data_IF_826974591431
#
_entry.id   IF_826974591431
#
_cell.length_a   1.000
_cell.length_b   1.000
_cell.length_c   1.000
_cell.angle_alpha   90.00
_cell.angle_beta   90.00
_cell.angle_gamma   90.00
#
_symmetry.space_group_name_H-M   'P 1'
#
loop_
_entity.id
_entity.type
_entity.pdbx_description
1 polymer ?
#
# COMPACT_ATOMS: atom_id res chain seq x y z
N UNK A 1 100.81 13.50 -11.51
CA UNK A 1 101.07 12.21 -11.02
C UNK A 1 100.65 12.36 -9.80
N UNK A 2 99.85 11.53 -8.64
CA UNK A 2 99.90 9.99 -8.98
C UNK A 2 98.77 9.80 -7.85
N UNK A 3 98.31 9.12 -8.48
CA UNK A 3 97.27 7.93 -7.87
C UNK A 3 96.69 7.67 -6.96
N UNK A 4 94.63 6.67 -7.03
CA UNK A 4 94.15 6.75 -5.86
C UNK A 4 94.31 6.08 -5.10
N UNK A 5 94.46 6.12 -3.57
CA UNK A 5 93.94 5.26 -2.24
C UNK A 5 92.79 4.50 -2.44
N UNK A 6 92.97 3.13 -2.57
CA UNK A 6 92.41 2.26 -2.42
C UNK A 6 92.21 1.17 -0.43
N UNK A 7 91.07 1.98 0.04
CA UNK A 7 90.53 1.63 1.40
C UNK A 7 90.25 -0.01 1.53
N UNK A 8 91.02 -0.45 2.56
CA UNK A 8 91.08 -1.88 2.69
C UNK A 8 90.62 -1.80 4.27
N UNK A 9 89.51 -2.41 4.49
CA UNK A 9 88.90 -2.53 5.63
C UNK A 9 89.36 -3.60 6.47
N UNK A 10 89.71 -3.10 7.25
CA UNK A 10 90.78 -3.58 8.46
C UNK A 10 89.40 -4.51 9.13
N UNK A 11 89.22 -6.06 9.39
CA UNK A 11 88.63 -6.66 10.23
C UNK A 11 88.29 -5.97 11.92
N UNK A 12 87.69 -6.14 12.03
CA UNK A 12 87.39 -5.32 13.65
C UNK A 12 88.04 -6.52 14.78
N UNK A 13 88.52 -5.83 15.62
CA UNK A 13 88.94 -5.89 16.88
C UNK A 13 88.54 -7.01 17.03
N UNK A 14 89.03 -8.32 17.65
CA UNK A 14 88.76 -9.41 18.35
C UNK A 14 87.35 -9.41 19.94
N UNK A 15 88.08 -8.27 20.15
CA UNK A 15 87.09 -7.65 21.42
C UNK A 15 85.87 -7.36 21.42
N UNK A 16 85.84 -6.70 20.09
CA UNK A 16 84.63 -5.94 19.62
C UNK A 16 83.82 -6.62 18.86
N UNK A 17 84.45 -7.94 18.18
CA UNK A 17 83.50 -9.08 17.70
C UNK A 17 83.04 -10.26 18.86
N UNK A 18 83.83 -10.15 20.13
CA UNK A 18 83.32 -11.20 21.60
C UNK A 18 82.14 -10.62 22.24
N UNK A 19 82.18 -9.48 21.96
CA UNK A 19 81.22 -8.21 22.79
C UNK A 19 80.03 -8.05 21.82
N UNK A 20 80.25 -7.91 20.53
CA UNK A 20 78.73 -8.07 19.53
C UNK A 20 78.23 -9.03 19.69
N UNK A 21 79.29 -10.54 20.09
CA UNK A 21 78.48 -12.41 19.77
C UNK A 21 77.74 -12.21 21.21
N UNK A 22 78.49 -11.83 22.36
CA UNK A 22 77.81 -11.57 23.49
C UNK A 22 76.59 -10.82 24.20
N UNK A 23 76.55 -9.52 23.04
CA UNK A 23 75.19 -9.09 23.11
C UNK A 23 74.40 -9.36 22.70
N UNK A 24 74.70 -10.17 21.22
CA UNK A 24 73.64 -11.06 20.75
C UNK A 24 72.82 -12.16 21.70
N UNK A 25 73.75 -12.52 22.32
CA UNK A 25 73.40 -14.13 22.81
C UNK A 25 72.88 -13.96 23.92
N UNK A 26 72.90 -12.50 25.04
CA UNK A 26 72.02 -11.81 25.97
C UNK A 26 70.39 -11.20 25.43
N UNK A 27 70.40 -10.75 24.32
CA UNK A 27 69.28 -10.77 23.78
C UNK A 27 68.58 -11.79 23.15
N UNK A 28 69.43 -12.89 22.77
CA UNK A 28 68.81 -14.14 22.20
C UNK A 28 68.11 -14.78 23.28
N UNK A 29 68.80 -14.77 24.86
CA UNK A 29 68.42 -15.52 25.51
C UNK A 29 67.12 -14.69 26.06
N UNK A 30 67.04 -12.81 26.23
CA UNK A 30 66.01 -12.28 26.91
C UNK A 30 64.87 -12.15 26.13
N UNK A 31 65.11 -12.75 24.30
CA UNK A 31 63.76 -12.93 23.95
C UNK A 31 63.46 -14.50 23.58
N UNK A 32 64.12 -15.28 24.26
CA UNK A 32 63.80 -16.79 24.43
C UNK A 32 62.76 -16.71 25.88
N UNK A 33 63.12 -15.97 26.73
CA UNK A 33 63.06 -16.46 28.07
C UNK A 33 61.53 -15.15 28.43
N UNK A 34 61.56 -13.98 27.61
CA UNK A 34 60.89 -13.19 27.31
C UNK A 34 59.86 -12.84 26.46
N UNK A 35 58.99 -13.80 25.71
CA UNK A 35 58.10 -13.38 24.80
C UNK A 35 57.87 -12.16 24.49
N UNK A 36 58.16 -11.43 23.22
CA UNK A 36 56.82 -9.88 23.73
C UNK A 36 55.17 -10.65 23.78
N UNK A 37 54.98 -10.14 24.76
CA UNK A 37 53.28 -10.18 24.28
C UNK A 37 52.97 -9.69 23.76
N UNK A 38 52.04 -10.64 22.88
CA UNK A 38 51.53 -10.50 21.48
C UNK A 38 50.67 -9.63 21.35
N UNK A 39 50.61 -8.08 21.51
CA UNK A 39 50.11 -7.08 20.76
C UNK A 39 49.58 -7.43 19.40
N UNK A 40 49.40 -8.00 18.99
CA UNK A 40 48.23 -8.96 18.13
C UNK A 40 46.66 -8.94 18.64
N UNK A 41 46.69 -8.45 19.66
CA UNK A 41 45.07 -8.02 19.65
C UNK A 41 44.46 -7.01 18.51
N UNK A 42 44.17 -7.89 17.69
CA UNK A 42 42.97 -7.52 16.82
C UNK A 42 42.17 -7.12 17.74
N UNK A 43 41.29 -5.67 17.53
CA UNK A 43 40.40 -5.06 18.25
C UNK A 43 39.41 -6.25 18.59
N UNK A 44 39.06 -6.46 20.18
CA UNK A 44 38.04 -7.64 19.85
C UNK A 44 37.01 -7.18 19.21
N UNK A 45 36.44 -7.71 18.24
CA UNK A 45 35.14 -7.77 17.40
C UNK A 45 34.17 -7.59 18.76
N UNK A 46 33.90 -6.51 18.87
CA UNK A 46 32.97 -5.72 20.01
C UNK A 46 31.96 -5.20 18.79
N UNK A 47 31.11 -6.31 19.71
CA UNK A 47 30.01 -6.55 18.69
C UNK A 47 29.87 -7.03 17.76
N UNK A 48 30.02 -8.76 17.70
CA UNK A 48 28.85 -9.16 17.29
C UNK A 48 27.81 -9.52 17.72
N UNK A 49 26.81 -9.26 17.58
CA UNK A 49 25.45 -8.88 18.34
C UNK A 49 25.05 -10.19 18.43
N UNK A 50 24.78 -11.13 19.28
CA UNK A 50 24.61 -12.20 19.73
C UNK A 50 23.17 -12.21 18.78
N UNK A 51 22.44 -12.82 17.57
CA UNK A 51 21.02 -12.90 17.65
C UNK A 51 20.28 -12.81 18.35
N UNK A 52 20.15 -14.18 19.01
CA UNK A 52 19.14 -14.05 20.11
C UNK A 52 18.88 -12.87 21.24
N UNK A 53 20.17 -11.98 21.46
CA UNK A 53 20.21 -11.07 21.92
C UNK A 53 19.58 -9.63 21.29
N UNK A 54 19.73 -9.33 20.00
CA UNK A 54 19.09 -8.14 18.87
C UNK A 54 17.49 -8.30 18.56
N UNK A 55 17.32 -9.86 18.92
CA UNK A 55 15.71 -10.42 18.32
C UNK A 55 15.48 -10.23 19.99
N UNK A 56 15.57 -10.08 20.94
CA UNK A 56 14.97 -9.68 22.87
C UNK A 56 14.99 -8.45 22.39
N UNK A 57 16.27 -7.48 22.61
CA UNK A 57 16.10 -6.18 22.01
C UNK A 57 14.74 -5.13 20.97
N UNK A 58 14.75 -6.15 19.81
CA UNK A 58 13.65 -5.58 18.99
C UNK A 58 12.38 -6.06 19.46
N UNK A 59 12.09 -6.70 19.76
CA UNK A 59 10.67 -7.36 20.49
C UNK A 59 10.35 -6.82 21.67
N UNK A 60 11.56 -6.43 22.94
CA UNK A 60 11.47 -5.61 23.69
C UNK A 60 11.19 -4.11 23.53
N UNK A 61 12.05 -3.25 22.39
CA UNK A 61 11.34 -2.34 21.98
C UNK A 61 10.24 -1.37 21.51
N UNK A 62 8.98 -2.65 21.46
CA UNK A 62 7.95 -2.36 20.81
C UNK A 62 6.85 -2.63 22.29
N UNK A 63 5.93 -1.57 22.85
CA UNK A 63 5.15 -1.91 23.54
C UNK A 63 3.32 -1.35 23.14
N UNK A 64 2.43 -1.78 23.87
CA UNK A 64 1.18 -1.78 23.59
C UNK A 64 0.48 -0.38 24.07
N UNK A 65 1.33 0.39 24.76
CA UNK A 65 1.23 2.06 24.92
C UNK A 65 1.76 2.95 23.67
N UNK A 66 2.86 2.54 23.24
CA UNK A 66 3.23 2.97 21.90
C UNK A 66 2.59 2.74 21.04
N UNK A 67 2.17 1.41 20.42
CA UNK A 67 1.27 0.97 19.46
C UNK A 67 0.21 1.95 19.30
N UNK A 68 -0.56 2.26 20.45
CA UNK A 68 -1.87 2.53 21.12
C UNK A 68 -1.75 3.72 20.38
N UNK A 69 -0.84 4.77 20.81
CA UNK A 69 -0.61 6.16 20.77
C UNK A 69 -0.42 6.52 19.12
N UNK A 70 0.33 5.85 18.54
CA UNK A 70 0.68 5.94 16.86
C UNK A 70 -0.86 5.37 16.59
N UNK A 71 -1.57 4.65 16.91
CA UNK A 71 -3.23 4.28 15.85
C UNK A 71 -3.65 5.49 16.14
N UNK A 72 -3.98 5.96 17.53
CA UNK A 72 -4.31 7.20 17.83
C UNK A 72 -4.30 8.52 17.25
N UNK A 73 -2.96 8.83 17.29
CA UNK A 73 -2.55 10.00 16.14
C UNK A 73 -2.64 9.58 14.70
N UNK A 74 -2.50 8.43 13.77
CA UNK A 74 -2.93 8.38 12.15
C UNK A 74 -4.51 8.25 12.06
N UNK A 75 -5.33 7.82 13.32
CA UNK A 75 -6.84 7.43 12.69
C UNK A 75 -7.20 8.84 13.18
N UNK A 76 -6.71 9.78 13.76
CA UNK A 76 -7.54 11.23 14.60
C UNK A 76 -8.67 11.64 13.47
N UNK A 77 -8.00 11.79 11.97
CA UNK A 77 -9.42 11.76 10.93
C UNK A 77 -9.07 11.56 10.02
N UNK A 78 -10.19 11.13 8.70
CA UNK A 78 -10.13 10.55 7.56
C UNK A 78 -9.12 11.53 6.51
N UNK A 79 -7.91 10.64 6.46
CA UNK A 79 -6.43 10.86 5.62
C UNK A 79 -7.07 10.28 4.13
N UNK A 80 -7.89 10.41 3.53
CA UNK A 80 -7.52 10.25 1.96
C UNK A 80 -6.68 10.78 0.92
N UNK A 81 -6.37 9.54 0.56
CA UNK A 81 -4.88 9.98 -0.55
C UNK A 81 -5.55 11.38 -1.29
N UNK A 82 -4.45 12.25 -1.28
CA UNK A 82 -4.10 13.54 -2.21
C UNK A 82 -4.73 14.85 -1.63
N UNK A 83 -5.47 14.45 -0.49
CA UNK A 83 -6.45 15.63 0.59
C UNK A 83 -5.20 15.88 1.82
N UNK A 84 -5.34 17.38 2.16
CA UNK A 84 -4.38 18.24 3.44
C UNK A 84 -4.48 16.71 4.64
N UNK A 85 -5.52 16.43 5.05
CA UNK A 85 -5.07 15.52 6.04
C UNK A 85 -4.32 14.46 5.74
N UNK A 86 -4.16 14.14 5.11
CA UNK A 86 -2.84 12.69 4.33
C UNK A 86 -1.78 13.23 4.15
N UNK A 87 -1.12 14.64 3.89
CA UNK A 87 -0.22 15.16 3.95
C UNK A 87 0.39 15.59 5.68
N UNK A 88 -0.88 15.76 6.47
CA UNK A 88 -0.68 15.88 8.23
C UNK A 88 -0.08 14.77 8.20
N UNK A 89 -0.95 13.64 7.94
CA UNK A 89 -0.54 12.48 8.38
C UNK A 89 1.03 11.64 7.83
N UNK A 90 1.79 12.23 6.84
CA UNK A 90 2.82 12.05 5.82
C UNK A 90 3.84 12.66 7.08
N UNK A 91 3.65 14.39 7.50
CA UNK A 91 4.05 15.23 8.21
C UNK A 91 4.41 14.58 9.83
N UNK A 92 3.48 13.98 10.19
CA UNK A 92 3.19 13.24 11.27
C UNK A 92 4.65 12.25 11.38
N UNK A 93 4.77 11.34 10.45
CA UNK A 93 5.40 10.11 10.36
C UNK A 93 6.85 10.76 10.16
N UNK A 94 7.31 11.56 9.18
CA UNK A 94 8.36 12.04 8.63
C UNK A 94 9.15 12.68 10.08
N UNK A 95 8.61 13.74 10.62
CA UNK A 95 8.64 14.42 12.31
C UNK A 95 9.02 13.22 13.08
N UNK A 96 8.35 11.93 13.10
CA UNK A 96 8.45 10.88 14.35
C UNK A 96 9.82 10.02 13.92
N UNK A 97 10.07 10.42 12.66
CA UNK A 97 11.10 9.28 12.30
C UNK A 97 12.72 10.11 12.48
N UNK A 98 12.22 11.79 12.37
CA UNK A 98 13.62 12.09 12.38
C UNK A 98 13.68 12.43 14.10
N UNK A 99 12.37 12.30 14.76
CA UNK A 99 12.64 12.21 16.48
C UNK A 99 13.57 10.90 16.57
N UNK A 100 13.65 9.74 15.87
CA UNK A 100 14.14 8.81 16.45
C UNK A 100 15.16 8.62 15.75
N UNK A 101 15.85 9.86 15.41
CA UNK A 101 17.20 9.70 15.15
C UNK A 101 17.65 9.07 13.38
N UNK A 102 16.14 8.90 12.68
CA UNK A 102 16.14 8.25 11.17
C UNK A 102 16.13 9.33 10.20
N UNK A 103 16.52 10.78 10.82
CA UNK A 103 16.01 11.81 10.18
C UNK A 103 17.48 11.80 8.80
N UNK A 104 18.38 11.54 8.61
CA UNK A 104 19.70 11.33 7.76
C UNK A 104 19.09 10.31 7.13
N UNK A 105 18.16 9.39 6.66
CA UNK A 105 18.02 8.63 5.68
C UNK A 105 16.40 8.77 5.34
N UNK A 106 15.84 9.12 6.04
CA UNK A 106 14.12 9.46 5.79
C UNK A 106 13.93 10.64 4.65
N UNK A 107 13.49 10.46 3.83
CA UNK A 107 13.28 10.77 2.66
C UNK A 107 11.68 11.38 2.42
N UNK A 108 11.02 12.43 1.82
CA UNK A 108 9.91 12.52 0.86
C UNK A 108 9.79 11.95 0.07
N UNK A 109 9.23 11.04 -0.96
CA UNK A 109 9.34 11.05 -2.30
C UNK A 109 7.79 11.48 -3.00
N UNK A 110 7.88 12.67 -4.10
CA UNK A 110 6.38 13.17 -4.60
C UNK A 110 6.15 12.64 -5.78
N UNK A 111 5.02 12.06 -5.72
CA UNK A 111 4.60 11.64 -7.07
C UNK A 111 3.29 12.23 -7.27
N UNK A 112 2.90 12.68 -8.94
CA UNK A 112 1.50 13.32 -9.68
C UNK A 112 0.90 11.85 -9.91
N UNK A 113 0.20 11.11 -8.90
CA UNK A 113 -1.27 10.06 -9.63
C UNK A 113 -2.41 10.53 -9.85
N UNK A 114 -3.30 10.01 -10.63
CA UNK A 114 -4.48 10.05 -11.80
C UNK A 114 -5.33 9.78 -10.09
N UNK A 115 -5.85 10.66 -9.52
CA UNK A 115 -6.64 10.32 -8.59
C UNK A 115 -8.92 10.59 -9.14
N UNK A 116 -9.49 9.94 -8.08
CA UNK A 116 -10.94 9.97 -8.36
C UNK A 116 -11.27 9.91 -6.96
N UNK A 117 -12.08 11.12 -6.91
CA UNK A 117 -13.38 11.56 -6.36
C UNK A 117 -14.75 11.72 -6.53
N UNK A 118 -15.66 11.43 -5.67
CA UNK A 118 -17.08 11.93 -5.97
C UNK A 118 -17.89 13.13 -5.91
N UNK A 119 -18.27 13.94 -7.17
CA UNK A 119 -18.73 15.32 -6.93
C UNK A 119 -20.03 14.71 -6.21
N UNK A 120 -20.88 14.19 -7.03
CA UNK A 120 -22.30 13.51 -6.64
C UNK A 120 -22.70 11.82 -6.76
N UNK A 121 -22.89 12.07 -5.95
CA UNK A 121 -23.74 10.25 -6.02
C UNK A 121 -25.26 9.69 -5.63
N UNK A 122 -25.95 9.25 -6.02
CA UNK A 122 -27.86 9.11 -5.73
C UNK A 122 -28.08 7.73 -6.54
N UNK A 123 -29.10 6.93 -5.60
CA UNK A 123 -29.37 6.17 -6.42
C UNK A 123 -30.79 5.68 -5.78
N UNK A 124 -31.63 5.46 -6.73
CA UNK A 124 -33.20 5.86 -6.57
C UNK A 124 -34.38 4.10 -7.26
N UNK A 125 -34.66 4.04 -6.41
CA UNK A 125 -35.93 3.13 -7.13
C UNK A 125 -37.09 3.13 -7.18
N UNK A 126 -38.26 3.32 -8.29
CA UNK A 126 -38.91 3.62 -8.57
C UNK A 126 -40.03 2.06 -8.88
N UNK A 127 -40.65 1.75 -8.14
CA UNK A 127 -41.93 0.24 -8.02
C UNK A 127 -42.51 1.03 -8.69
N UNK A 128 -43.62 -0.69 -8.79
CA UNK A 128 -44.79 -0.75 -10.05
C UNK A 128 -46.17 0.10 -9.32
N UNK A 129 -45.90 0.60 -8.30
CA UNK A 129 -46.94 1.46 -7.07
C UNK A 129 -46.88 2.99 -7.72
N UNK A 130 -45.84 3.32 -8.76
CA UNK A 130 -45.15 4.41 -8.72
C UNK A 130 -44.83 5.01 -7.43
N UNK A 131 -44.48 4.49 -6.51
CA UNK A 131 -43.52 5.06 -5.47
C UNK A 131 -41.98 5.09 -5.77
N UNK A 132 -41.28 6.43 -5.39
CA UNK A 132 -39.53 6.23 -5.45
C UNK A 132 -39.20 6.05 -4.49
N UNK A 133 -37.88 5.23 -3.88
CA UNK A 133 -37.39 5.47 -2.66
C UNK A 133 -35.69 5.95 -2.51
N UNK A 134 -35.67 6.92 -2.50
CA UNK A 134 -34.03 7.31 -2.80
C UNK A 134 -33.09 6.48 -1.55
N UNK A 135 -32.49 5.90 -1.65
CA UNK A 135 -31.41 5.34 -1.11
C UNK A 135 -29.89 6.52 -0.33
N UNK A 136 -30.07 6.29 0.87
CA UNK A 136 -29.46 7.05 1.81
C UNK A 136 -27.92 6.58 1.63
N UNK A 137 -27.01 7.06 1.41
CA UNK A 137 -25.84 6.62 0.80
C UNK A 137 -24.64 7.16 1.89
N UNK A 138 -25.64 7.93 2.97
CA UNK A 138 -24.45 8.24 4.14
C UNK A 138 -24.14 6.97 5.00
N UNK A 139 -22.82 6.80 5.76
CA UNK A 139 -22.75 5.93 6.61
C UNK A 139 -23.16 5.94 7.88
N UNK A 140 -24.35 5.74 8.60
CA UNK A 140 -24.88 5.64 9.82
C UNK A 140 -24.17 6.62 11.05
N UNK A 141 -23.22 5.46 10.99
CA UNK A 141 -21.79 5.54 11.97
C UNK A 141 -20.95 7.18 12.06
N UNK A 142 -20.69 7.98 10.81
CA UNK A 142 -20.04 8.84 10.38
C UNK A 142 -21.02 9.97 9.84
N UNK A 143 -22.22 9.97 9.84
CA UNK A 143 -23.65 11.47 9.07
C UNK A 143 -23.16 12.15 9.63
N UNK A 144 -22.34 12.84 10.73
CA UNK A 144 -22.54 14.18 11.46
C UNK A 144 -21.04 14.76 11.37
N UNK A 145 -19.80 14.55 10.22
CA UNK A 145 -18.71 14.84 10.21
C UNK A 145 -18.83 15.19 8.58
N UNK A 146 -18.64 16.62 8.32
CA UNK A 146 -18.33 16.53 6.76
C UNK A 146 -17.24 16.05 6.41
N UNK A 147 -16.43 15.89 6.58
CA UNK A 147 -15.02 15.13 6.62
C UNK A 147 -14.70 13.75 6.09
N UNK A 148 -15.96 13.12 6.22
CA UNK A 148 -15.97 11.87 5.57
C UNK A 148 -16.63 11.81 3.95
N UNK A 149 -15.13 11.49 3.39
CA UNK A 149 -16.36 11.44 1.79
C UNK A 149 -17.02 10.10 1.52
N UNK A 150 -18.21 10.51 0.79
CA UNK A 150 -19.55 9.55 0.77
C UNK A 150 -18.70 8.45 0.04
N UNK A 151 -19.53 7.51 0.39
CA UNK A 151 -19.40 5.67 -0.43
C UNK A 151 -19.13 6.31 -1.88
N UNK A 152 -18.17 5.66 -2.76
CA UNK A 152 -18.31 5.74 -4.25
C UNK A 152 -16.73 4.62 -4.49
N UNK A 153 -17.03 4.24 -5.81
CA UNK A 153 -15.90 3.55 -6.45
C UNK A 153 -15.15 4.25 -7.34
N UNK A 154 -14.37 4.22 -6.47
CA UNK A 154 -12.56 4.91 -7.24
C UNK A 154 -13.07 4.08 -8.65
N UNK A 155 -12.63 5.60 -9.46
CA UNK A 155 -12.39 5.25 -11.14
C UNK A 155 -13.77 4.22 -11.77
N UNK A 156 -14.58 4.85 -11.00
CA UNK A 156 -16.23 4.13 -11.72
C UNK A 156 -16.24 5.54 -12.99
N UNK A 157 -17.03 5.01 -14.24
CA UNK A 157 -17.37 6.94 -15.10
C UNK A 157 -18.22 7.37 -14.13
N UNK A 158 -18.07 8.80 -14.39
CA UNK A 158 -19.36 9.50 -14.47
C UNK A 158 -20.51 8.87 -15.11
N UNK A 159 -21.81 9.39 -14.90
CA UNK A 159 -22.85 9.13 -15.78
C UNK A 159 -24.33 8.59 -15.43
N UNK A 160 -25.38 8.58 -15.34
CA UNK A 160 -26.59 8.35 -14.92
C UNK A 160 -26.95 6.72 -15.76
N UNK A 161 -27.62 5.48 -14.99
CA UNK A 161 -27.59 4.32 -15.77
C UNK A 161 -29.74 3.91 -15.00
N UNK A 162 -30.38 4.20 -16.10
CA UNK A 162 -31.48 3.58 -15.45
C UNK A 162 -32.21 2.25 -16.41
N UNK A 163 -32.68 1.41 -15.29
CA UNK A 163 -33.35 0.26 -16.28
C UNK A 163 -34.12 -0.60 -14.87
N UNK A 164 -34.36 -2.10 -15.11
CA UNK A 164 -35.02 -3.22 -14.58
C UNK A 164 -33.21 -3.56 -13.78
N UNK A 165 -33.44 -3.68 -12.65
CA UNK A 165 -32.78 -4.76 -11.92
C UNK A 165 -32.92 -5.93 -11.56
N UNK A 166 -31.37 -7.24 -11.53
CA UNK A 166 -31.09 -8.11 -11.58
C UNK A 166 -30.75 -8.46 -11.02
N UNK A 167 -30.76 -9.50 -9.58
CA UNK A 167 -29.99 -9.78 -8.46
C UNK A 167 -29.16 -10.77 -9.31
N UNK A 168 -27.61 -10.96 -9.44
CA UNK A 168 -26.91 -11.65 -9.75
C UNK A 168 -25.65 -12.13 -8.87
N UNK A 169 -26.39 -12.65 -7.31
CA UNK A 169 -25.96 -13.47 -6.20
C UNK A 169 -24.48 -12.72 -6.02
N UNK A 170 -23.75 -13.13 -6.36
CA UNK A 170 -22.00 -13.07 -5.97
C UNK A 170 -21.14 -12.57 -7.61
N UNK A 171 -22.05 -12.10 -8.52
CA UNK A 171 -21.24 -11.61 -9.29
C UNK A 171 -20.50 -12.51 -10.08
N UNK A 172 -20.23 -13.60 -9.95
CA UNK A 172 -19.45 -14.69 -10.53
C UNK A 172 -20.05 -15.19 -11.90
N UNK A 173 -19.00 -15.79 -12.90
CA UNK A 173 -19.47 -16.17 -14.35
C UNK A 173 -20.34 -17.13 -13.57
N UNK A 174 -20.29 -18.37 -12.75
CA UNK A 174 -21.52 -18.90 -12.47
C UNK A 174 -22.80 -18.25 -12.34
N UNK A 175 -22.84 -16.94 -11.38
CA UNK A 175 -24.53 -16.43 -11.47
C UNK A 175 -25.07 -16.17 -12.54
N UNK A 176 -24.43 -15.55 -13.72
CA UNK A 176 -25.06 -15.14 -14.76
C UNK A 176 -25.11 -15.93 -15.73
N UNK A 177 -24.42 -17.39 -15.55
CA UNK A 177 -25.12 -18.83 -16.25
C UNK A 177 -26.29 -19.26 -15.74
N UNK A 178 -26.43 -19.13 -14.65
CA UNK A 178 -27.62 -19.34 -13.68
C UNK A 178 -28.99 -18.53 -14.12
N UNK A 179 -28.53 -17.73 -14.02
CA UNK A 179 -29.78 -16.23 -15.04
C UNK A 179 -29.86 -16.82 -16.52
N UNK A 180 -29.12 -16.89 -16.79
CA UNK A 180 -29.46 -16.84 -18.75
C UNK A 180 -29.87 -18.86 -18.89
N UNK A 181 -30.02 -19.89 -17.94
CA UNK A 181 -30.19 -21.35 -17.96
C UNK A 181 -31.68 -20.95 -17.64
N UNK A 182 -31.63 -19.80 -17.18
CA UNK A 182 -33.70 -19.79 -16.25
C UNK A 182 -33.96 -18.37 -17.03
N UNK A 183 -33.67 -17.92 -18.60
CA UNK A 183 -34.22 -16.84 -19.47
C UNK A 183 -34.02 -15.61 -19.11
N UNK A 184 -32.84 -15.40 -17.75
CA UNK A 184 -32.94 -13.94 -17.40
C UNK A 184 -31.80 -13.36 -17.93
N UNK A 185 -31.68 -12.39 -18.83
CA UNK A 185 -30.76 -11.68 -19.31
C UNK A 185 -30.75 -10.83 -18.63
N UNK A 186 -29.08 -10.01 -18.56
CA UNK A 186 -28.82 -8.64 -17.55
C UNK A 186 -28.20 -7.44 -18.63
N UNK A 187 -28.55 -7.87 -20.48
CA UNK A 187 -28.33 -6.82 -21.17
C UNK A 187 -29.27 -5.48 -21.25
N UNK A 188 -29.17 -4.41 -21.07
CA UNK A 188 -29.80 -3.26 -20.77
C UNK A 188 -30.17 -3.20 -19.35
N UNK A 189 -29.64 -3.90 -18.47
CA UNK A 189 -30.21 -3.81 -17.03
C UNK A 189 -29.23 -3.68 -16.03
N UNK A 190 -29.43 -2.78 -15.02
CA UNK A 190 -28.66 -2.22 -13.67
C UNK A 190 -28.31 -3.62 -12.90
N UNK A 191 -27.76 -4.30 -12.56
CA UNK A 191 -26.87 -5.50 -11.40
C UNK A 191 -26.75 -5.26 -10.06
N UNK A 192 -27.27 -5.96 -9.45
CA UNK A 192 -27.35 -5.89 -7.60
C UNK A 192 -26.14 -7.17 -7.89
N UNK A 193 -25.11 -7.04 -7.02
CA UNK A 193 -24.36 -8.24 -6.45
C UNK A 193 -24.33 -7.79 -4.95
N UNK A 194 -24.20 -8.89 -4.32
CA UNK A 194 -23.98 -9.29 -2.81
C UNK A 194 -22.37 -9.41 -2.79
N UNK A 195 -21.37 -8.67 -2.05
CA UNK A 195 -20.44 -8.59 -2.26
C UNK A 195 -19.95 -10.06 -1.31
N UNK A 196 -19.26 -11.23 -2.17
CA UNK A 196 -18.53 -12.13 -1.45
C UNK A 196 -17.14 -11.95 -1.60
N UNK A 197 -16.31 -13.18 -0.44
CA UNK A 197 -15.04 -12.68 -0.43
C UNK A 197 -14.40 -13.39 -1.46
N UNK A 198 -14.93 -14.17 -2.85
CA UNK A 198 -13.88 -14.31 -3.74
C UNK A 198 -13.49 -13.28 -5.17
N UNK A 199 -14.30 -12.93 -4.85
CA UNK A 199 -13.99 -11.41 -6.30
C UNK A 199 -13.61 -10.13 -5.93
N UNK A 200 -13.12 -9.42 -6.22
CA UNK A 200 -12.68 -7.90 -6.27
C UNK A 200 -14.08 -7.66 -7.13
N UNK A 201 -14.34 -5.93 -6.30
CA UNK A 201 -15.22 -5.18 -6.99
C UNK A 201 -15.00 -4.70 -8.02
N UNK A 202 -13.78 -4.83 -8.75
CA UNK A 202 -13.76 -4.71 -10.04
C UNK A 202 -13.74 -5.53 -11.25
N UNK A 203 -13.85 -6.95 -10.92
CA UNK A 203 -13.64 -7.75 -11.23
C UNK A 203 -15.32 -8.52 -11.13
N UNK A 204 -15.98 -7.95 -10.52
CA UNK A 204 -17.58 -8.04 -10.34
C UNK A 204 -18.06 -6.73 -11.33
N UNK A 205 -17.38 -5.87 -11.38
CA UNK A 205 -18.01 -5.03 -12.27
C UNK A 205 -17.29 -5.25 -14.07
N UNK A 206 -16.42 -5.81 -13.82
CA UNK A 206 -16.15 -6.11 -15.13
C UNK A 206 -17.04 -6.89 -16.13
N UNK A 207 -17.13 -8.04 -15.14
CA UNK A 207 -18.12 -9.29 -15.80
C UNK A 207 -19.42 -8.69 -15.88
N UNK A 208 -19.97 -7.89 -15.22
CA UNK A 208 -21.28 -7.32 -15.29
C UNK A 208 -21.23 -6.48 -16.90
N UNK A 209 -20.04 -5.58 -17.17
CA UNK A 209 -20.14 -4.37 -18.30
C UNK A 209 -19.55 -6.05 -19.43
N UNK A 210 -18.98 -6.45 -19.30
CA UNK A 210 -18.87 -7.86 -20.58
C UNK A 210 -20.35 -8.47 -21.17
N UNK A 211 -21.10 -8.48 -19.92
CA UNK A 211 -22.37 -9.13 -20.28
C UNK A 211 -23.95 -8.12 -20.67
N UNK A 212 -23.25 -6.95 -20.49
CA UNK A 212 -23.91 -5.88 -20.87
C UNK A 212 -24.78 -4.79 -19.99
N UNK A 213 -24.54 -5.06 -19.22
CA UNK A 213 -25.39 -4.46 -18.23
C UNK A 213 -24.97 -2.48 -17.84
N UNK A 214 -26.15 -2.14 -17.99
CA UNK A 214 -26.25 -0.30 -17.99
C UNK A 214 -25.50 0.32 -16.27
N UNK A 215 -25.22 -0.82 -15.14
CA UNK A 215 -24.24 0.11 -14.28
C UNK A 215 -24.83 -1.57 -12.85
N UNK A 216 -23.66 -1.01 -11.69
CA UNK A 216 -23.49 -2.49 -10.88
C UNK A 216 -24.04 -1.52 -9.49
N UNK A 217 -24.72 -2.22 -8.67
CA UNK A 217 -24.84 -1.95 -7.62
C UNK A 217 -24.58 -3.20 -6.79
N UNK A 218 -23.21 -2.77 -5.84
CA UNK A 218 -22.67 -4.02 -4.87
C UNK A 218 -23.21 -3.25 -3.51
N UNK A 219 -23.69 -4.46 -2.38
CA UNK A 219 -23.73 -4.29 -1.05
C UNK A 219 -22.94 -5.55 -0.22
N UNK A 220 -22.48 -5.38 0.95
CA UNK A 220 -22.23 -6.29 1.85
C UNK A 220 -22.80 -6.69 2.92
N UNK A 221 -23.15 -7.98 3.13
CA UNK A 221 -23.91 -8.17 3.77
C UNK A 221 -23.36 -7.76 5.69
N UNK A 222 -22.21 -8.06 5.63
CA UNK A 222 -21.41 -7.57 6.49
C UNK A 222 -20.98 -6.42 6.64
N UNK A 223 -21.22 -5.57 6.02
CA UNK A 223 -20.99 -3.78 6.39
C UNK A 223 -20.86 -3.25 7.42
N UNK A 224 -19.62 -2.25 7.92
CA UNK A 224 -19.68 -1.99 8.77
C UNK A 224 -19.46 -3.22 9.98
N UNK A 225 -19.46 -4.44 9.71
CA UNK A 225 -19.74 -5.46 10.83
C UNK A 225 -21.04 -5.77 11.66
N UNK A 226 -22.00 -5.24 10.95
CA UNK A 226 -23.56 -5.68 10.79
C UNK A 226 -23.65 -3.65 11.62
N UNK A 227 -23.02 -2.75 11.62
CA UNK A 227 -23.08 -1.51 12.39
C UNK A 227 -23.56 -0.40 10.95
N UNK A 228 -23.58 -0.65 9.57
CA UNK A 228 -24.04 -0.25 8.70
C UNK A 228 -23.59 0.96 7.67
N UNK A 229 -22.36 0.55 7.54
CA UNK A 229 -21.17 0.93 7.04
C UNK A 229 -21.01 0.84 5.59
N UNK A 230 -20.67 1.57 4.94
CA UNK A 230 -20.64 1.13 2.78
C UNK A 230 -19.10 1.27 2.89
N UNK A 231 -18.76 0.19 2.15
CA UNK A 231 -17.35 0.04 1.46
C UNK A 231 -17.44 0.65 0.53
N UNK A 232 -16.24 1.57 0.61
CA UNK A 232 -15.66 2.13 0.44
C UNK A 232 -14.17 1.37 -1.28
N UNK A 233 -14.48 1.78 -2.60
CA UNK A 233 -12.70 1.16 -3.01
C UNK A 233 -12.53 1.56 -4.73
N UNK A 234 -11.28 0.66 -4.92
CA UNK A 234 -11.00 0.56 -6.46
C UNK A 234 -12.04 -0.22 -7.38
N UNK A 235 -12.50 0.37 -8.61
CA UNK A 235 -12.90 -0.46 -9.66
C UNK A 235 -12.13 -0.70 -10.89
N UNK A 236 -10.92 0.08 -10.92
CA UNK A 236 -9.99 0.21 -11.76
C UNK A 236 -9.37 -1.41 -11.93
N UNK A 237 -8.37 -1.62 -12.93
CA UNK A 237 -8.10 -2.41 -13.38
C UNK A 237 -6.32 -2.66 -13.48
N UNK A 238 -5.79 -3.32 -13.05
CA UNK A 238 -4.33 -3.53 -12.72
C UNK A 238 -3.94 -2.56 -11.84
N UNK A 239 -2.84 -2.54 -11.21
CA UNK A 239 -1.81 -1.89 -10.45
C UNK A 239 -1.02 -0.72 -11.09
N UNK A 240 -0.94 0.61 -10.23
CA UNK A 240 -0.20 1.45 -10.58
C UNK A 240 -0.87 2.61 -10.72
N UNK A 241 -0.23 4.01 -10.99
CA UNK A 241 -1.01 4.71 -11.64
C UNK A 241 -1.69 4.38 -12.91
N UNK A 242 -2.79 5.06 -13.48
CA UNK A 242 -2.97 4.57 -15.27
C UNK A 242 -2.69 5.45 -16.05
N UNK A 243 -2.22 6.23 -15.61
CA UNK A 243 -1.11 7.37 -16.92
C UNK A 243 -0.48 7.28 -16.92
N UNK A 244 0.42 6.40 -15.70
CA UNK A 244 2.10 6.35 -15.63
C UNK A 244 2.24 4.40 -15.76
N UNK A 245 1.67 3.73 -16.50
CA UNK A 245 1.76 2.62 -16.93
C UNK A 245 3.30 1.79 -16.45
N UNK A 246 4.06 1.65 -16.03
CA UNK A 246 5.34 1.26 -15.89
C UNK A 246 6.12 1.85 -15.44
N UNK A 247 5.91 3.36 -15.04
CA UNK A 247 7.19 4.29 -14.83
C UNK A 247 6.76 5.16 -13.27
N UNK A 248 7.47 5.87 -12.97
CA UNK A 248 7.06 6.44 -11.68
C UNK A 248 6.52 8.04 -12.19
N UNK A 249 5.23 8.38 -11.50
CA UNK A 249 4.36 9.66 -12.18
C UNK A 249 5.09 10.82 -11.49
N UNK A 250 6.63 11.26 -11.67
CA UNK A 250 6.96 12.36 -11.18
C UNK A 250 6.43 13.13 -11.72
N UNK A 251 6.62 14.78 -10.60
CA UNK A 251 6.30 15.98 -10.63
C UNK A 251 6.69 16.50 -12.56
N UNK A 252 5.94 16.57 -13.35
CA UNK A 252 6.16 16.99 -14.51
C UNK A 252 6.93 16.30 -15.61
N UNK A 253 7.07 14.80 -15.49
CA UNK A 253 7.06 13.72 -15.83
C UNK A 253 5.95 13.43 -17.04
N UNK A 254 6.51 12.19 -18.06
CA UNK A 254 5.39 11.88 -18.90
C UNK A 254 4.21 11.19 -18.23
N UNK A 255 3.15 11.69 -19.16
CA UNK A 255 1.94 11.05 -18.36
C UNK A 255 1.03 10.67 -19.82
N UNK A 256 0.44 9.25 -20.24
CA UNK A 256 -0.01 9.28 -21.21
C UNK A 256 -2.08 10.23 -21.02
N UNK A 257 -2.43 10.41 -22.45
CA UNK A 257 -3.55 11.02 -22.36
C UNK A 257 -4.49 10.03 -21.45
N UNK A 258 -5.56 10.32 -22.17
CA UNK A 258 -7.05 9.42 -20.81
C UNK A 258 -7.48 8.46 -22.36
N UNK A 259 -7.79 9.14 -22.97
CA UNK A 259 -8.06 8.48 -24.60
C UNK A 259 -7.13 7.13 -24.55
N UNK A 260 -5.98 7.19 -24.50
CA UNK A 260 -4.51 6.12 -24.60
C UNK A 260 -5.39 4.82 -24.36
N UNK A 261 -5.35 3.82 -25.02
CA UNK A 261 -5.86 2.55 -25.14
C UNK A 261 -5.10 1.71 -23.72
N UNK A 262 -4.10 2.42 -23.51
CA UNK A 262 -3.41 1.51 -22.19
C UNK A 262 -4.02 2.20 -20.72
N UNK A 263 -4.23 3.29 -20.89
CA UNK A 263 -5.10 3.78 -19.72
C UNK A 263 -6.87 3.41 -20.15
N UNK A 264 -7.39 3.80 -20.76
CA UNK A 264 -8.83 3.34 -20.93
C UNK A 264 -9.01 2.31 -20.85
N UNK A 265 -8.50 1.20 -21.32
CA UNK A 265 -9.14 -0.05 -20.90
C UNK A 265 -9.03 -0.60 -19.47
N UNK A 266 -8.13 0.41 -18.95
CA UNK A 266 -8.14 0.12 -17.02
C UNK A 266 -9.51 0.37 -16.47
N UNK A 267 -10.40 1.78 -17.09
CA UNK A 267 -11.25 1.87 -16.22
C UNK A 267 -12.97 0.80 -17.06
N UNK A 268 -13.42 0.75 -15.37
CA UNK A 268 -14.87 0.67 -15.73
C UNK A 268 -15.67 1.46 -17.59
N UNK A 269 -16.42 0.46 -18.36
CA UNK A 269 -17.09 1.94 -19.25
C UNK A 269 -18.81 2.03 -18.71
N UNK A 270 -19.32 1.32 -17.58
CA UNK A 270 -20.74 1.14 -16.73
C UNK A 270 -20.41 1.71 -15.78
N UNK A 271 -21.15 2.67 -14.83
CA UNK A 271 -21.30 3.25 -13.56
C UNK A 271 -21.01 2.02 -12.49
N UNK A 272 -20.76 1.99 -11.31
CA UNK A 272 -21.01 1.44 -10.25
C UNK A 272 -21.16 2.38 -9.02
N UNK A 273 -21.63 1.46 -7.89
CA UNK A 273 -21.67 2.14 -6.73
C UNK A 273 -21.91 0.84 -5.52
N UNK A 274 -21.29 1.45 -4.38
CA UNK A 274 -21.61 0.59 -2.50
C UNK A 274 -22.90 1.04 -2.18
N UNK A 275 -23.49 0.20 -1.75
CA UNK A 275 -24.46 1.00 -0.63
C UNK A 275 -25.28 -0.36 0.07
N UNK A 276 -25.71 0.31 1.22
CA UNK A 276 -26.81 -0.72 1.64
C UNK A 276 -28.33 -1.04 1.35
N UNK A 277 -28.21 -1.70 0.25
CA UNK A 277 -28.61 -1.69 -0.47
C UNK A 277 -30.40 -2.82 0.00
N UNK A 278 -29.11 -3.58 0.97
CA UNK A 278 -30.00 -5.01 1.19
C UNK A 278 -31.31 -4.76 2.26
N UNK A 279 -31.53 -3.69 2.97
CA UNK A 279 -31.88 -3.39 3.69
C UNK A 279 -34.24 -2.62 3.60
N UNK A 280 -33.43 -2.05 1.96
CA UNK A 280 -34.76 -1.61 1.42
C UNK A 280 -34.88 -2.41 0.08
N UNK A 281 -34.15 -3.75 -0.18
CA UNK A 281 -34.31 -4.68 -1.23
C UNK A 281 -35.13 -5.87 -0.80
N UNK A 282 -35.13 -6.16 0.15
CA UNK A 282 -35.90 -7.17 1.19
C UNK A 282 -37.39 -6.88 0.36
N UNK A 283 -38.02 -5.83 0.34
CA UNK A 283 -38.78 -5.06 -0.15
C UNK A 283 -39.09 -4.88 -1.88
N UNK A 284 -38.05 -5.54 -2.48
CA UNK A 284 -38.11 -5.33 -4.30
C UNK A 284 -38.77 -6.87 -4.53
N UNK A 285 -40.33 -6.84 -4.72
CA UNK A 285 -40.71 -8.43 -4.97
C UNK A 285 -40.20 -9.02 -6.12
N UNK A 286 -39.50 -10.24 -6.24
CA UNK A 286 -39.03 -11.04 -7.18
C UNK A 286 -40.04 -10.54 -8.68
N UNK A 287 -40.96 -9.73 -8.47
CA UNK A 287 -41.83 -9.43 -9.93
C UNK A 287 -41.04 -8.02 -10.47
N UNK A 288 -40.49 -8.73 -11.67
CA UNK A 288 -40.84 -8.08 -13.34
C UNK A 288 -40.96 -6.29 -13.64
N UNK A 289 -41.17 -5.99 -12.42
CA UNK A 289 -41.40 -4.33 -12.96
C UNK A 289 -40.53 -2.82 -11.75
N UNK A 290 -40.03 -3.14 -11.10
CA UNK A 290 -38.87 -2.04 -10.26
C UNK A 290 -37.68 -1.21 -11.18
N UNK A 291 -37.65 -0.09 -11.83
CA UNK A 291 -36.71 0.00 -12.36
C UNK A 291 -36.01 0.99 -11.44
N UNK A 292 -34.74 0.95 -11.00
CA UNK A 292 -33.61 1.67 -10.57
C UNK A 292 -32.59 3.02 -11.58
N UNK A 293 -32.54 3.86 -10.95
CA UNK A 293 -31.70 4.74 -11.42
C UNK A 293 -30.19 4.83 -10.65
N UNK A 294 -28.91 4.71 -11.18
CA UNK A 294 -27.85 5.46 -10.62
C UNK A 294 -27.61 6.38 -11.39
#
# INVERSE_FOLDING_TARGET
MSQPLVSFRQPPPPLCSFLFVLVLLVAAFYTLHHPPDDASSSPPHLFSPNPLSLRRLFLSSASNATVSSYLRALTRRPHLAGTKPSLDTLTYVLNHFQSLGLGDDTRVAEYEALLSYPTHVSVSARFTNNTTTEFDLNDDVFSSSSDVVRPYHAYSPSGSAQGSVVFANHGEERDYRELEMIGVSVGGCLVLVRKGETLGRGVIVKIAETRGALGVLIYDEKDGGGLGGIERGTVMRGIGDPVSPGWPGVVGGEKLSLDDDRVSRRFPKIPSLSGAFHCSLDYVPTEKSSSMKL
#
